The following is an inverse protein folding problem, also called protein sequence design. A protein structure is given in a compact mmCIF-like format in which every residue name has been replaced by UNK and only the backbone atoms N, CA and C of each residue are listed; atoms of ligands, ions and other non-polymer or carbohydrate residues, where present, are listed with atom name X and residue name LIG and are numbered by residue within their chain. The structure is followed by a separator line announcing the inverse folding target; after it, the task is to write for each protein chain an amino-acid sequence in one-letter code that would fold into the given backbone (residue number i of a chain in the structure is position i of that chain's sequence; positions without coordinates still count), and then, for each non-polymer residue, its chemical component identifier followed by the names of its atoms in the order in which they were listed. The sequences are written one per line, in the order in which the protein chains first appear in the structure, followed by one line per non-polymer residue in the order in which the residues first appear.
data_IF_667276013959
#
_entry.id   IF_667276013959
#
_cell.length_a   1.000
_cell.length_b   1.000
_cell.length_c   1.000
_cell.angle_alpha   90.00
_cell.angle_beta   90.00
_cell.angle_gamma   90.00
#
_symmetry.space_group_name_H-M   'P 1'
#
loop_
_entity.id
_entity.type
_entity.pdbx_description
1 polymer ?
#
# COMPACT_ATOMS: atom_id res chain seq x y z
N UNK A 1 -13.72 -12.78 38.61
CA UNK A 1 -13.43 -13.96 38.31
C UNK A 1 -11.92 -14.17 37.93
N UNK A 2 -11.14 -15.13 38.48
CA UNK A 2 -9.74 -15.31 37.84
C UNK A 2 -9.40 -16.49 37.47
N UNK A 3 -9.02 -16.13 35.65
CA UNK A 3 -8.65 -17.24 35.16
C UNK A 3 -7.71 -17.10 34.16
N UNK A 4 -6.82 -17.72 34.91
CA UNK A 4 -5.72 -18.28 34.36
C UNK A 4 -5.47 -19.28 33.62
N UNK A 5 -5.27 -19.24 31.98
CA UNK A 5 -4.72 -19.88 30.88
C UNK A 5 -3.73 -19.91 30.55
N UNK A 6 -2.12 -20.66 30.75
CA UNK A 6 -1.05 -20.64 30.24
C UNK A 6 -1.62 -21.67 28.99
N UNK A 7 -0.90 -20.87 27.74
CA UNK A 7 -1.14 -22.30 26.49
C UNK A 7 0.16 -21.57 25.93
N UNK A 8 1.37 -22.49 25.83
CA UNK A 8 2.28 -22.18 24.74
C UNK A 8 2.05 -23.37 23.65
N UNK A 9 1.84 -22.67 22.60
CA UNK A 9 1.89 -23.43 21.09
C UNK A 9 2.94 -22.76 20.38
N UNK A 10 3.60 -23.24 19.26
CA UNK A 10 4.06 -22.72 18.52
C UNK A 10 3.11 -22.92 17.19
N UNK A 11 3.23 -21.71 16.44
CA UNK A 11 2.43 -22.03 15.23
C UNK A 11 2.71 -20.98 14.76
N UNK A 12 3.56 -20.75 13.33
CA UNK A 12 3.36 -20.07 12.24
C UNK A 12 2.34 -20.50 11.48
N UNK A 13 1.17 -19.48 12.04
CA UNK A 13 -0.10 -19.90 11.01
C UNK A 13 -0.43 -17.96 11.02
N UNK A 14 -0.77 -17.26 9.97
CA UNK A 14 -0.79 -16.04 10.06
C UNK A 14 -1.82 -15.54 10.96
N UNK A 15 -1.29 -14.60 11.62
CA UNK A 15 -2.19 -13.53 12.38
C UNK A 15 -3.53 -13.12 11.42
N UNK A 16 -4.34 -14.18 11.80
CA UNK A 16 -5.73 -13.34 11.30
C UNK A 16 -6.24 -12.50 12.41
N UNK A 17 -5.58 -11.10 12.19
CA UNK A 17 -6.13 -10.09 13.48
C UNK A 17 -7.44 -10.10 12.83
N UNK A 18 -8.13 -10.67 13.46
CA UNK A 18 -9.78 -9.77 13.50
C UNK A 18 -9.38 -8.25 14.61
N UNK A 19 -8.40 -7.42 13.96
CA UNK A 19 -8.55 -6.59 14.60
C UNK A 19 -9.39 -5.57 13.75
N UNK A 20 -10.44 -5.02 14.27
CA UNK A 20 -10.83 -3.86 13.81
C UNK A 20 -9.78 -2.82 13.00
N UNK A 21 -9.23 -2.93 12.08
CA UNK A 21 -8.26 -2.19 11.43
C UNK A 21 -9.42 -0.93 10.63
N UNK A 22 -9.52 0.34 11.29
CA UNK A 22 -10.46 1.45 10.19
C UNK A 22 -9.78 2.74 11.29
N UNK A 23 -8.82 2.93 11.06
CA UNK A 23 -8.31 4.45 11.85
C UNK A 23 -6.79 4.77 10.59
N UNK A 24 -5.99 3.88 11.34
CA UNK A 24 -4.88 4.24 10.48
C UNK A 24 -4.50 3.74 9.01
N UNK A 25 -5.30 2.38 8.81
CA UNK A 25 -5.59 2.64 7.11
C UNK A 25 -6.72 3.69 6.16
N UNK A 26 -7.69 3.86 7.01
CA UNK A 26 -8.41 5.02 6.31
C UNK A 26 -7.68 6.56 6.35
N UNK A 27 -6.97 6.68 7.32
CA UNK A 27 -5.90 8.16 7.59
C UNK A 27 -5.15 7.90 6.19
N UNK A 28 -4.49 7.32 6.34
CA UNK A 28 -3.05 7.10 5.38
C UNK A 28 -3.75 6.88 3.96
N UNK A 29 -4.92 6.12 3.82
CA UNK A 29 -5.18 6.06 2.47
C UNK A 29 -6.11 7.61 2.02
N UNK A 30 -6.22 8.02 3.01
CA UNK A 30 -6.72 9.51 2.53
C UNK A 30 -5.51 10.71 2.17
N UNK A 31 -4.34 10.29 2.99
CA UNK A 31 -3.23 11.10 2.71
C UNK A 31 -2.92 10.77 1.86
N UNK A 32 -2.94 9.87 1.24
CA UNK A 32 -2.26 8.98 -0.09
C UNK A 32 -2.88 10.06 -1.44
N UNK A 33 -4.19 9.18 -1.23
CA UNK A 33 -5.19 10.33 -2.42
C UNK A 33 -5.30 12.03 -2.38
N UNK A 34 -4.73 12.46 -1.36
CA UNK A 34 -4.56 13.95 -1.03
C UNK A 34 -3.54 14.12 -1.39
N UNK A 35 -2.26 13.53 -1.49
CA UNK A 35 -1.07 13.92 -2.48
C UNK A 35 -0.96 13.53 -3.91
N UNK A 36 -2.02 12.96 -4.34
CA UNK A 36 -1.94 12.53 -5.60
C UNK A 36 -2.94 13.33 -5.98
N UNK A 37 -3.92 14.23 -5.52
CA UNK A 37 -4.44 15.33 -5.74
C UNK A 37 -4.26 16.39 -6.08
N UNK A 38 -3.18 16.49 -5.17
CA UNK A 38 -2.15 17.79 -4.99
C UNK A 38 -0.85 17.73 -6.11
N UNK A 39 -0.84 16.56 -6.15
CA UNK A 39 0.28 16.64 -8.08
C UNK A 39 -0.19 16.12 -8.55
N UNK A 40 -1.95 16.74 -9.10
CA UNK A 40 -2.56 16.09 -10.17
C UNK A 40 -2.26 14.67 -11.41
N UNK A 41 -1.98 13.97 -10.27
CA UNK A 41 -2.05 12.54 -11.03
C UNK A 41 -3.36 11.73 -11.03
N UNK A 42 -3.50 11.43 -12.25
CA UNK A 42 -5.12 11.42 -12.37
C UNK A 42 -5.22 9.74 -12.22
N UNK A 43 -6.22 9.42 -11.25
CA UNK A 43 -6.66 8.28 -10.90
C UNK A 43 -7.99 7.84 -11.33
N UNK A 44 -8.33 6.36 -11.48
CA UNK A 44 -9.87 5.99 -11.85
C UNK A 44 -10.88 6.14 -10.39
N UNK A 45 -10.35 5.67 -9.71
CA UNK A 45 -10.66 5.87 -8.21
C UNK A 45 -9.90 5.93 -7.14
N UNK A 46 -10.44 6.20 -6.21
CA UNK A 46 -9.53 6.06 -5.22
C UNK A 46 -9.07 4.51 -4.29
N UNK A 47 -9.49 3.78 -4.19
CA UNK A 47 -10.05 2.28 -3.96
C UNK A 47 -8.89 1.51 -5.09
N UNK A 48 -9.11 1.79 -6.74
CA UNK A 48 -7.77 1.31 -7.41
C UNK A 48 -6.64 1.97 -7.21
N UNK A 49 -6.44 3.21 -6.65
CA UNK A 49 -4.88 3.61 -6.19
C UNK A 49 -4.31 3.02 -5.27
N UNK A 50 -5.06 2.87 -4.59
CA UNK A 50 -4.66 2.13 -3.13
C UNK A 50 -4.24 0.80 -3.28
N UNK A 51 -4.79 -0.49 -3.96
CA UNK A 51 -4.41 -1.56 -4.40
C UNK A 51 -3.40 -0.80 -5.31
N UNK A 52 -3.43 -0.59 -5.97
CA UNK A 52 -1.79 -0.29 -7.27
C UNK A 52 -1.26 -0.20 -6.06
N UNK A 53 -1.33 1.04 -5.58
CA UNK A 53 0.19 1.11 -4.24
C UNK A 53 0.33 -0.13 -3.73
N UNK A 54 -0.54 -0.88 -2.90
CA UNK A 54 -0.49 -2.27 -2.58
C UNK A 54 0.53 -3.15 -3.44
N UNK A 55 -0.14 -3.07 -4.45
CA UNK A 55 0.81 -3.93 -5.74
C UNK A 55 2.19 -3.69 -5.49
N UNK A 56 2.60 -2.02 -5.58
CA UNK A 56 3.95 -1.91 -5.91
C UNK A 56 4.91 -2.48 -4.85
N UNK A 57 4.25 -2.99 -3.14
CA UNK A 57 5.00 -3.29 -2.01
C UNK A 57 5.08 -4.89 -3.02
N UNK A 58 4.78 -5.57 -3.40
CA UNK A 58 4.48 -6.76 -4.17
C UNK A 58 5.34 -7.18 -4.95
N UNK A 59 5.42 -6.01 -6.15
CA UNK A 59 6.80 -5.74 -7.01
C UNK A 59 7.79 -5.61 -6.43
N UNK A 60 8.14 -4.81 -6.08
CA UNK A 60 9.32 -4.41 -4.87
C UNK A 60 9.47 -5.70 -4.15
N UNK A 61 9.36 -6.47 -3.25
CA UNK A 61 9.32 -7.02 -2.10
C UNK A 61 9.49 -8.76 -3.31
N UNK A 62 9.34 -8.40 -4.56
CA UNK A 62 9.54 -9.71 -6.05
C UNK A 62 11.12 -9.45 -6.68
N UNK A 63 11.51 -8.23 -5.86
CA UNK A 63 12.78 -7.80 -6.41
C UNK A 63 12.94 -6.94 -7.63
N UNK A 64 12.14 -6.59 -8.16
CA UNK A 64 11.44 -5.55 -9.21
C UNK A 64 12.34 -4.12 -8.88
N UNK A 65 13.05 -3.61 -9.66
CA UNK A 65 13.42 -2.23 -9.80
C UNK A 65 12.15 -1.52 -9.51
N UNK A 66 12.33 -0.21 -8.49
CA UNK A 66 11.06 0.52 -8.42
C UNK A 66 10.56 1.79 -9.35
N UNK A 67 12.06 1.97 -10.08
CA UNK A 67 11.89 2.80 -11.78
C UNK A 67 11.15 2.32 -12.77
N UNK A 68 11.31 0.18 -12.66
CA UNK A 68 10.60 -0.25 -13.65
C UNK A 68 9.04 -0.38 -13.29
N UNK A 69 8.61 -0.97 -11.81
CA UNK A 69 7.29 -0.60 -11.54
C UNK A 69 7.11 0.48 -11.79
N UNK A 70 7.47 1.66 -11.82
CA UNK A 70 7.07 2.59 -12.17
C UNK A 70 6.91 3.35 -13.51
N UNK A 71 7.58 2.45 -14.48
CA UNK A 71 7.67 2.39 -15.83
C UNK A 71 5.87 1.66 -16.45
N UNK A 72 5.75 0.79 -15.31
CA UNK A 72 4.69 -0.28 -15.42
C UNK A 72 3.20 0.30 -15.49
N UNK A 73 3.55 0.83 -14.39
CA UNK A 73 2.15 1.77 -14.09
C UNK A 73 1.96 3.02 -14.61
N UNK A 74 3.39 3.59 -15.35
CA UNK A 74 2.90 4.68 -16.30
C UNK A 74 2.30 4.57 -17.57
N UNK A 75 2.58 3.20 -18.11
CA UNK A 75 2.18 2.96 -19.48
C UNK A 75 0.45 2.92 -19.71
N UNK A 76 0.06 1.94 -18.44
CA UNK A 76 -1.86 1.65 -18.86
C UNK A 76 -2.50 3.03 -17.91
N UNK A 77 -1.89 3.80 -17.03
CA UNK A 77 -2.32 4.85 -16.65
C UNK A 77 -2.65 6.22 -17.66
N UNK A 78 -1.11 6.76 -18.66
CA UNK A 78 -1.09 7.41 -19.20
C UNK A 78 -0.29 8.91 -18.57
N UNK A 79 0.52 8.06 -17.30
CA UNK A 79 1.49 9.42 -16.29
C UNK A 79 2.60 9.86 -17.03
N UNK A 80 2.90 10.96 -17.18
CA UNK A 80 4.23 11.17 -16.63
C UNK A 80 5.22 10.14 -16.04
N UNK A 81 6.68 9.95 -16.55
CA UNK A 81 7.84 9.04 -15.30
C UNK A 81 7.55 10.18 -13.95
N UNK A 82 7.80 11.44 -14.06
CA UNK A 82 7.28 12.29 -12.46
C UNK A 82 6.23 11.50 -11.95
N UNK A 83 5.43 11.79 -12.61
CA UNK A 83 3.72 11.54 -11.64
C UNK A 83 4.10 10.03 -11.32
N UNK A 84 4.63 8.82 -12.27
CA UNK A 84 4.70 7.55 -11.71
C UNK A 84 5.74 7.08 -10.72
N UNK A 85 6.75 7.95 -10.82
CA UNK A 85 8.20 8.29 -9.65
C UNK A 85 7.79 8.49 -8.31
N UNK A 86 6.52 9.79 -8.57
CA UNK A 86 6.00 9.90 -7.17
C UNK A 86 5.45 9.13 -6.64
N UNK A 87 4.24 8.36 -7.46
CA UNK A 87 3.29 7.39 -7.09
C UNK A 87 3.75 6.02 -6.58
N UNK A 88 5.48 6.04 -6.97
CA UNK A 88 5.49 4.74 -6.43
C UNK A 88 6.47 5.11 -5.34
N UNK A 89 7.16 6.67 -4.97
CA UNK A 89 7.70 6.94 -3.35
C UNK A 89 6.59 6.90 -2.41
N UNK A 90 5.98 7.19 -2.56
CA UNK A 90 4.21 7.81 -2.09
C UNK A 90 4.15 6.42 -1.54
N UNK A 91 3.66 5.19 -2.48
CA UNK A 91 2.62 3.99 -2.41
C UNK A 91 3.69 3.79 -1.49
N UNK A 92 5.60 3.54 -1.80
CA UNK A 92 6.31 2.68 -0.92
C UNK A 92 6.25 3.34 0.80
N UNK A 93 5.77 4.52 0.66
CA UNK A 93 6.05 4.56 2.02
C UNK A 93 5.26 4.93 3.55
N UNK A 94 3.96 4.64 2.27
CA UNK A 94 3.01 4.57 3.08
C UNK A 94 2.17 3.12 3.59
N UNK A 95 2.45 2.05 2.44
CA UNK A 95 2.18 0.75 2.19
C UNK A 95 2.62 -0.39 2.44
N UNK A 96 4.17 -0.08 2.09
CA UNK A 96 5.48 -1.45 2.32
C UNK A 96 6.00 -1.16 3.66
N UNK A 97 5.72 -2.37 4.38
CA UNK A 97 6.67 -2.44 5.55
C UNK A 97 8.04 -2.80 5.72
#
# INVERSE_FOLDING_TARGET
MRGTFFITTLAAAGLATALAAPAFADETDDIFIAALEQEGIPFSTAGNAIELAGAVCEYAAAGQDKTQIALEIMEPAGWSPEQSGFFVGAATQSYCP
#
